data_IF_289115376014
#
_entry.id   IF_289115376014
#
_cell.length_a   1.000
_cell.length_b   1.000
_cell.length_c   1.000
_cell.angle_alpha   90.00
_cell.angle_beta   90.00
_cell.angle_gamma   90.00
#
_symmetry.space_group_name_H-M   'P 1'
#
loop_
_entity.id
_entity.type
_entity.pdbx_description
1 polymer ?
#
# COMPACT_ATOMS: atom_id res chain seq x y z
N UNK A 1 15.24 -1.25 16.99
CA UNK A 1 16.56 -1.39 17.11
C UNK A 1 16.85 -0.53 18.34
N UNK A 2 18.04 -0.38 18.97
CA UNK A 2 18.18 0.64 20.49
C UNK A 2 18.84 1.52 20.01
N UNK A 3 19.79 2.07 18.97
CA UNK A 3 20.57 2.80 18.04
C UNK A 3 20.13 3.03 17.01
N UNK A 4 21.06 4.18 16.48
CA UNK A 4 20.64 4.68 15.05
C UNK A 4 21.49 3.69 14.51
N UNK A 5 20.84 3.19 12.92
CA UNK A 5 21.66 2.36 12.33
C UNK A 5 22.66 2.90 11.57
N UNK A 6 24.06 1.68 11.02
CA UNK A 6 24.91 1.99 10.72
C UNK A 6 24.61 1.62 9.48
N UNK A 7 25.44 1.64 8.14
CA UNK A 7 26.23 1.21 6.58
C UNK A 7 25.40 -0.63 6.17
N UNK A 8 26.01 -1.09 7.54
CA UNK A 8 26.10 -2.44 8.06
C UNK A 8 24.95 -3.42 8.52
N UNK A 9 24.46 -2.32 8.89
CA UNK A 9 23.21 -2.91 9.92
C UNK A 9 21.89 -3.22 8.26
N UNK A 10 22.19 -2.79 7.16
CA UNK A 10 21.85 -3.42 5.99
C UNK A 10 21.92 -4.85 5.46
N UNK A 11 22.82 -5.36 6.22
CA UNK A 11 23.19 -6.90 6.16
C UNK A 11 22.80 -7.64 6.95
N UNK A 12 23.49 -7.10 8.03
CA UNK A 12 22.77 -7.66 9.73
C UNK A 12 21.62 -7.67 9.62
N UNK A 13 20.32 -6.76 9.23
CA UNK A 13 19.35 -6.92 9.24
C UNK A 13 18.89 -8.69 8.49
N UNK A 14 19.53 -8.74 7.66
CA UNK A 14 18.40 -10.24 7.03
C UNK A 14 19.23 -11.17 8.16
N UNK A 15 20.31 -11.52 8.39
CA UNK A 15 20.77 -12.03 9.39
C UNK A 15 19.78 -12.48 10.51
N UNK A 16 19.48 -11.47 10.91
CA UNK A 16 18.64 -11.30 12.58
C UNK A 16 17.04 -11.78 12.01
N UNK A 17 16.54 -11.38 11.08
CA UNK A 17 15.62 -11.70 10.11
C UNK A 17 15.44 -12.97 10.29
N UNK A 18 16.17 -13.88 9.37
CA UNK A 18 16.15 -14.88 9.17
C UNK A 18 16.49 -15.75 10.70
N UNK A 19 17.44 -15.22 11.15
CA UNK A 19 17.20 -16.13 13.33
C UNK A 19 15.59 -15.87 13.34
N UNK A 20 14.96 -14.77 13.00
CA UNK A 20 13.78 -14.58 14.14
C UNK A 20 12.50 -15.93 13.20
N UNK A 21 12.71 -15.70 11.74
CA UNK A 21 11.71 -16.58 10.94
C UNK A 21 12.00 -17.71 11.17
N UNK A 22 12.98 -18.48 11.13
CA UNK A 22 13.32 -20.35 12.25
C UNK A 22 12.85 -19.95 13.18
N UNK A 23 13.27 -18.88 14.18
CA UNK A 23 12.60 -19.15 15.32
C UNK A 23 11.00 -19.13 15.82
N UNK A 24 10.58 -18.31 14.99
CA UNK A 24 8.95 -18.21 14.76
C UNK A 24 8.05 -18.33 14.14
N UNK A 25 8.45 -18.56 12.94
CA UNK A 25 7.90 -18.79 11.34
C UNK A 25 7.66 -17.67 11.02
N UNK A 26 7.31 -17.23 9.48
CA UNK A 26 6.83 -16.48 8.22
C UNK A 26 5.54 -15.65 8.97
N UNK A 27 4.79 -16.48 9.03
CA UNK A 27 3.25 -16.37 9.07
C UNK A 27 3.28 -15.16 10.48
N UNK A 28 3.81 -15.48 11.51
CA UNK A 28 3.92 -15.19 12.83
C UNK A 28 4.19 -13.65 12.39
N UNK A 29 5.42 -13.43 11.66
CA UNK A 29 6.29 -12.38 11.56
C UNK A 29 5.50 -11.17 10.39
N UNK A 30 5.17 -11.66 9.57
CA UNK A 30 4.16 -10.90 9.29
C UNK A 30 3.05 -10.28 9.63
N UNK A 31 2.22 -10.94 10.47
CA UNK A 31 1.12 -10.91 11.06
C UNK A 31 1.73 -9.70 12.28
N UNK A 32 2.96 -10.06 13.03
CA UNK A 32 3.11 -8.78 13.95
C UNK A 32 3.59 -7.32 13.19
N UNK A 33 4.07 -7.86 12.24
CA UNK A 33 4.20 -6.59 11.29
C UNK A 33 2.79 -6.02 10.91
N UNK A 34 1.62 -6.46 10.67
CA UNK A 34 0.93 -5.56 9.64
C UNK A 34 -0.08 -5.45 11.27
N UNK A 35 -0.03 -6.53 12.91
CA UNK A 35 -0.78 -6.08 13.16
C UNK A 35 -0.05 -4.43 14.09
N UNK A 36 1.05 -4.73 14.61
CA UNK A 36 2.13 -3.87 15.08
C UNK A 36 1.43 -2.01 14.76
N UNK A 37 1.21 -1.75 13.21
CA UNK A 37 0.90 -0.31 12.90
C UNK A 37 -0.81 -0.18 13.57
N UNK A 38 -0.76 -1.47 13.94
CA UNK A 38 -2.58 -0.78 14.33
C UNK A 38 -2.38 -0.27 15.91
N UNK A 39 -2.23 -0.88 16.61
CA UNK A 39 -1.99 -1.13 18.45
C UNK A 39 -0.76 -0.84 19.15
N UNK A 40 0.26 0.06 18.09
CA UNK A 40 1.41 -0.15 19.03
C UNK A 40 2.66 1.27 18.23
N UNK A 41 1.93 2.83 18.78
CA UNK A 41 3.10 3.94 18.45
C UNK A 41 4.36 3.68 18.15
N UNK A 42 4.65 2.43 18.91
CA UNK A 42 6.70 1.85 18.60
C UNK A 42 6.47 1.14 17.40
N UNK A 43 5.66 0.88 16.96
CA UNK A 43 5.89 -0.53 15.85
C UNK A 43 5.76 0.00 14.82
N UNK A 44 6.50 -0.73 13.78
CA UNK A 44 7.26 0.18 12.17
C UNK A 44 6.04 0.15 11.32
N UNK A 45 5.79 1.20 11.24
CA UNK A 45 4.59 1.55 10.19
C UNK A 45 2.89 1.93 10.83
N UNK A 46 3.45 2.35 12.13
CA UNK A 46 2.15 2.77 13.01
C UNK A 46 1.35 3.68 12.11
N UNK A 47 0.40 3.59 12.01
CA UNK A 47 -0.45 4.72 11.00
C UNK A 47 -1.21 5.60 11.59
N UNK A 48 -1.30 5.93 12.89
CA UNK A 48 -1.96 6.70 14.13
C UNK A 48 -3.70 5.99 14.44
N UNK A 49 -3.77 6.57 15.14
CA UNK A 49 -5.43 6.09 15.68
C UNK A 49 -6.71 6.72 15.34
N UNK A 50 -6.18 7.56 14.17
CA UNK A 50 -7.51 8.41 13.49
C UNK A 50 -7.34 8.44 11.97
N UNK A 51 -8.69 8.97 11.62
CA UNK A 51 -8.38 8.97 10.28
C UNK A 51 -7.59 9.96 9.96
N UNK A 52 -6.61 10.51 8.97
CA UNK A 52 -5.50 11.42 8.79
C UNK A 52 -6.91 12.64 7.74
N UNK A 53 -6.76 13.55 8.14
CA UNK A 53 -7.73 14.97 7.99
C UNK A 53 -7.82 14.77 6.06
N UNK A 54 -6.53 14.95 5.98
CA UNK A 54 -6.75 14.47 4.31
C UNK A 54 -7.64 14.02 3.52
N UNK A 55 -7.94 12.31 4.39
CA UNK A 55 -9.04 11.24 4.08
C UNK A 55 -10.28 11.72 4.44
N UNK A 56 -10.16 12.64 5.52
CA UNK A 56 -11.69 13.46 6.32
C UNK A 56 -12.30 14.46 4.92
N UNK A 57 -11.47 15.41 4.65
CA UNK A 57 -11.40 16.65 3.63
C UNK A 57 -11.89 16.02 2.16
N UNK A 58 -11.31 14.43 1.46
CA UNK A 58 -11.81 13.71 0.75
C UNK A 58 -13.12 13.66 0.60
N UNK A 59 -13.27 12.83 1.73
CA UNK A 59 -14.46 12.07 2.00
C UNK A 59 -16.11 13.20 1.74
N UNK A 60 -15.65 14.44 2.33
CA UNK A 60 -16.76 15.76 2.28
C UNK A 60 -17.08 16.05 0.93
N UNK A 61 -15.54 15.90 -0.18
CA UNK A 61 -15.49 16.38 -2.08
C UNK A 61 -16.76 15.47 -1.67
N UNK A 62 -16.12 13.82 -2.13
CA UNK A 62 -17.28 12.94 -2.45
C UNK A 62 -18.80 13.43 -1.96
N UNK A 63 -18.88 13.47 -0.67
CA UNK A 63 -20.32 13.56 0.19
C UNK A 63 -21.10 14.78 -0.85
N UNK A 64 -20.53 15.79 -1.00
CA UNK A 64 -20.93 16.99 -1.73
C UNK A 64 -21.19 16.58 -3.11
N UNK A 65 -20.35 16.06 -3.72
CA UNK A 65 -20.69 15.74 -5.39
C UNK A 65 -21.39 14.45 -5.53
N UNK A 66 -21.60 13.35 -5.20
CA UNK A 66 -22.07 11.94 -5.32
C UNK A 66 -23.38 11.91 -5.20
N UNK A 67 -24.27 12.92 -4.07
CA UNK A 67 -25.33 12.93 -3.59
C UNK A 67 -26.49 12.99 -4.57
N UNK A 68 -26.18 13.60 -5.64
CA UNK A 68 -27.06 13.76 -6.56
C UNK A 68 -26.86 13.84 -7.61
N UNK A 69 -27.39 12.93 -8.46
CA UNK A 69 -27.71 11.91 -9.61
C UNK A 69 -26.37 11.32 -10.86
N UNK A 70 -25.82 10.49 -9.52
CA UNK A 70 -24.98 9.94 -10.01
C UNK A 70 -25.32 8.30 -9.92
N UNK A 71 -25.59 7.36 -11.13
CA UNK A 71 -26.04 6.46 -10.85
C UNK A 71 -25.26 5.06 -11.29
N UNK A 72 -23.63 5.33 -11.31
CA UNK A 72 -22.72 4.20 -11.18
C UNK A 72 -21.56 5.42 -11.75
N UNK A 73 -20.64 4.77 -10.55
CA UNK A 73 -19.09 5.40 -10.55
C UNK A 73 -18.41 3.84 -9.96
N UNK A 74 -16.94 4.47 -10.63
CA UNK A 74 -15.73 3.59 -10.51
C UNK A 74 -14.79 4.35 -9.52
N UNK A 75 -14.17 3.52 -8.62
CA UNK A 75 -13.20 4.51 -7.83
C UNK A 75 -12.24 3.47 -7.95
N UNK A 76 -11.13 3.96 -8.38
CA UNK A 76 -9.98 3.70 -8.08
C UNK A 76 -8.78 4.08 -7.56
N UNK A 77 -8.66 3.66 -6.34
CA UNK A 77 -7.41 3.83 -5.40
C UNK A 77 -6.08 3.47 -5.96
N UNK A 78 -5.40 3.86 -6.76
CA UNK A 78 -3.97 3.98 -7.30
C UNK A 78 -3.11 3.80 -5.89
N UNK A 79 -2.16 2.96 -5.16
CA UNK A 79 -1.60 2.83 -4.80
C UNK A 79 -0.39 1.81 -5.02
N UNK A 80 0.91 1.98 -4.16
CA UNK A 80 2.23 0.90 -4.28
C UNK A 80 2.20 0.14 -3.09
N UNK A 81 2.58 -0.86 -3.45
CA UNK A 81 2.32 -2.21 -2.41
C UNK A 81 3.90 -2.96 -2.62
N UNK A 82 4.40 -4.29 -1.50
CA UNK A 82 5.44 -4.77 -1.99
C UNK A 82 5.05 -5.84 -3.25
N UNK A 83 6.12 -6.42 -3.92
CA UNK A 83 5.26 -6.90 -4.81
C UNK A 83 6.90 -7.25 -6.11
N UNK A 84 5.98 -7.72 -7.03
CA UNK A 84 7.55 -7.40 -8.42
C UNK A 84 7.30 -6.45 -8.91
N UNK A 85 8.58 -6.14 -9.60
CA UNK A 85 8.16 -4.20 -10.03
C UNK A 85 7.43 -3.62 -11.16
N UNK A 86 6.78 -2.96 -11.23
CA UNK A 86 5.16 -2.36 -12.12
C UNK A 86 4.66 -3.72 -12.33
N UNK A 87 4.38 -5.04 -11.54
CA UNK A 87 3.47 -5.94 -11.90
C UNK A 87 2.15 -5.15 -11.16
N UNK A 88 0.99 -5.20 -11.66
CA UNK A 88 -0.30 -4.81 -11.26
C UNK A 88 -1.01 -5.15 -10.56
N UNK A 89 -2.16 -5.02 -9.50
CA UNK A 89 -2.96 -6.24 -9.02
C UNK A 89 -4.34 -5.25 -8.69
N UNK A 90 -5.10 -5.67 -8.97
CA UNK A 90 -6.43 -5.26 -8.99
C UNK A 90 -7.39 -6.20 -7.50
N UNK A 91 -7.67 -4.88 -6.56
CA UNK A 91 -8.04 -5.85 -5.20
C UNK A 91 -9.58 -5.47 -4.97
N UNK A 92 -10.27 -6.38 -5.19
CA UNK A 92 -12.03 -6.09 -5.00
C UNK A 92 -12.12 -6.15 -3.78
N UNK A 93 -12.99 -5.64 -2.52
CA UNK A 93 -13.57 -5.52 -1.54
C UNK A 93 -14.34 -7.25 -1.58
N UNK A 94 -15.19 -7.29 -2.27
CA UNK A 94 -15.89 -8.78 -2.24
C UNK A 94 -15.41 -9.75 -3.33
N UNK A 95 -16.43 -10.92 -3.33
CA UNK A 95 -16.14 -11.92 -4.46
C UNK A 95 -16.62 -11.28 -5.51
N UNK A 96 -17.96 -10.66 -5.37
CA UNK A 96 -19.41 -10.07 -6.53
C UNK A 96 -18.95 -9.18 -7.24
N UNK A 97 -17.69 -8.09 -6.69
CA UNK A 97 -17.21 -7.05 -7.44
C UNK A 97 -15.87 -7.48 -7.83
N UNK A 98 -15.43 -8.61 -7.30
CA UNK A 98 -13.94 -9.19 -8.79
C UNK A 98 -14.94 -9.65 -9.45
N UNK A 99 -15.79 -10.21 -9.89
CA UNK A 99 -16.25 -10.85 -11.11
C UNK A 99 -16.38 -9.80 -11.51
N UNK A 100 -17.05 -8.09 -11.14
CA UNK A 100 -17.46 -7.28 -12.28
C UNK A 100 -16.29 -6.55 -12.86
N UNK A 101 -15.38 -6.30 -11.62
CA UNK A 101 -14.07 -6.10 -11.97
C UNK A 101 -12.92 -6.70 -13.14
N UNK A 102 -13.35 -8.29 -13.14
CA UNK A 102 -12.67 -8.69 -14.34
C UNK A 102 -12.81 -9.18 -15.77
N UNK A 103 -14.66 -8.30 -15.41
CA UNK A 103 -15.12 -7.77 -16.88
C UNK A 103 -14.64 -6.89 -17.47
N UNK A 104 -14.21 -5.72 -16.64
CA UNK A 104 -13.77 -4.10 -17.26
C UNK A 104 -12.56 -4.39 -17.34
N UNK A 105 -11.64 -4.74 -16.43
CA UNK A 105 -9.88 -4.58 -16.23
C UNK A 105 -9.45 -6.15 -16.75
N UNK A 106 -10.18 -6.52 -18.55
CA UNK A 106 -9.55 -7.47 -18.78
C UNK A 106 -8.15 -8.00 -19.02
N UNK A 107 -7.22 -8.79 -18.15
CA UNK A 107 -5.87 -9.13 -18.11
C UNK A 107 -5.29 -8.98 -17.10
N UNK A 108 -5.89 -7.70 -16.29
CA UNK A 108 -5.10 -7.47 -14.86
C UNK A 108 -4.99 -8.85 -13.83
N UNK A 109 -4.15 -8.71 -13.14
CA UNK A 109 -4.16 -10.32 -12.16
C UNK A 109 -5.11 -9.40 -11.22
N UNK A 110 -6.04 -9.97 -10.43
CA UNK A 110 -7.08 -9.96 -9.68
C UNK A 110 -6.98 -10.88 -8.38
N UNK A 111 -7.11 -10.33 -6.73
CA UNK A 111 -7.41 -10.56 -5.48
C UNK A 111 -8.28 -10.03 -5.16
N UNK A 112 -9.10 -10.53 -3.93
CA UNK A 112 -10.22 -10.56 -2.85
C UNK A 112 -8.90 -10.12 -1.80
N UNK A 113 -10.50 -9.07 -0.91
CA UNK A 113 -9.64 -8.99 0.21
C UNK A 113 -9.59 -10.23 1.52
N UNK A 114 -10.55 -10.62 1.00
CA UNK A 114 -10.12 -11.89 2.46
C UNK A 114 -8.52 -12.60 2.26
N UNK A 115 -7.55 -12.20 1.42
CA UNK A 115 -6.28 -12.63 1.46
C UNK A 115 -5.32 -11.30 2.01
N UNK A 116 -5.96 -10.10 2.50
CA UNK A 116 -5.05 -9.51 3.33
C UNK A 116 -5.36 -8.79 4.54
N UNK A 117 -4.57 -8.48 5.01
CA UNK A 117 -4.67 -7.26 6.29
C UNK A 117 -5.25 -6.32 5.80
N UNK A 118 -6.10 -5.97 6.49
CA UNK A 118 -6.52 -4.46 6.14
C UNK A 118 -5.30 -3.40 6.55
N UNK A 119 -5.10 -2.21 5.88
CA UNK A 119 -3.92 -1.32 6.04
C UNK A 119 -4.92 0.03 6.43
N UNK A 120 -4.23 0.74 6.95
CA UNK A 120 -4.65 2.17 7.86
C UNK A 120 -4.15 3.48 6.88
N UNK A 121 -5.37 3.62 5.91
CA UNK A 121 -5.03 4.53 4.57
C UNK A 121 -5.71 4.43 3.65
N UNK A 122 -6.15 3.32 3.37
CA UNK A 122 -6.50 3.08 2.25
C UNK A 122 -8.30 4.29 2.16
N UNK A 123 -8.16 4.85 0.99
CA UNK A 123 -8.97 5.39 0.54
C UNK A 123 -10.42 4.50 0.18
N UNK A 124 -11.43 4.23 1.24
CA UNK A 124 -12.36 3.58 0.99
C UNK A 124 -13.89 3.87 1.56
N UNK A 125 -14.09 5.00 0.51
CA UNK A 125 -15.54 5.96 1.12
C UNK A 125 -16.74 4.98 0.32
N UNK A 126 -16.73 4.04 0.47
CA UNK A 126 -17.86 3.09 0.49
C UNK A 126 -18.95 3.47 1.11
N UNK A 127 -19.24 4.07 2.31
CA UNK A 127 -20.65 4.17 3.18
C UNK A 127 -20.65 5.65 2.21
N UNK A 128 -20.17 6.32 1.26
CA UNK A 128 -20.42 7.66 0.41
C UNK A 128 -21.21 7.58 -0.66
N UNK A 129 -20.49 6.32 -1.28
CA UNK A 129 -20.67 6.18 -2.75
C UNK A 129 -21.92 5.53 -3.30
N UNK A 130 -22.87 5.55 -3.96
CA UNK A 130 -23.93 4.84 -4.85
C UNK A 130 -23.74 3.38 -4.79
N UNK A 131 -25.28 2.80 -4.18
CA UNK A 131 -25.54 1.32 -3.84
C UNK A 131 -24.46 0.25 -5.42
N UNK A 132 -24.79 0.96 -6.24
CA UNK A 132 -23.71 0.58 -7.75
C UNK A 132 -22.88 1.42 -8.11
N UNK A 133 -21.89 1.10 -7.11
CA UNK A 133 -20.41 1.74 -7.54
C UNK A 133 -19.51 0.87 -7.36
N UNK A 134 -18.45 0.51 -7.97
CA UNK A 134 -17.22 -0.36 -7.70
C UNK A 134 -16.13 0.27 -7.08
N UNK A 135 -16.01 0.20 -6.27
CA UNK A 135 -14.51 0.49 -5.34
C UNK A 135 -13.56 -0.26 -5.16
N UNK A 136 -11.78 -0.21 -6.06
CA UNK A 136 -11.57 -1.13 -6.02
C UNK A 136 -9.75 -0.09 -5.64
N UNK A 137 -9.18 -1.25 -5.34
CA UNK A 137 -7.84 -0.57 -5.11
C UNK A 137 -6.83 -1.41 -6.27
N UNK A 138 -5.99 -0.84 -6.69
CA UNK A 138 -5.13 -0.39 -8.33
C UNK A 138 -3.71 -0.64 -7.57
N UNK A 139 -3.02 -2.10 -6.97
CA UNK A 139 -1.53 -1.52 -6.38
C UNK A 139 -0.49 -2.36 -7.47
N UNK A 140 0.19 -1.10 -7.71
CA UNK A 140 2.13 -1.59 -8.17
C UNK A 140 2.47 -2.26 -7.23
N UNK A 141 3.12 -3.14 -7.70
CA UNK A 141 4.18 -3.56 -7.04
C UNK A 141 5.40 -3.05 -7.28
N UNK A 142 6.34 -2.95 -5.83
CA UNK A 142 7.38 -2.31 -6.04
C UNK A 142 8.82 -3.36 -5.80
N UNK A 143 8.97 -3.56 -4.67
CA UNK A 143 10.32 -4.44 -4.53
C UNK A 143 10.26 -5.56 -3.05
N UNK A 144 10.85 -6.46 -3.13
CA UNK A 144 10.25 -7.69 -2.49
C UNK A 144 10.42 -7.09 -1.13
N UNK A 145 9.12 -7.80 -0.57
CA UNK A 145 8.46 -7.56 0.90
C UNK A 145 9.68 -6.97 2.01
N UNK A 146 10.55 -8.20 1.98
CA UNK A 146 11.65 -7.85 2.74
C UNK A 146 12.82 -7.17 3.00
N UNK A 147 12.41 -6.51 1.38
CA UNK A 147 13.45 -5.50 1.29
C UNK A 147 12.92 -4.13 1.79
N UNK A 148 11.57 -3.96 1.93
CA UNK A 148 10.17 -2.90 2.14
C UNK A 148 10.66 -3.22 3.64
N UNK A 149 10.44 -4.73 3.81
CA UNK A 149 10.60 -4.96 6.08
C UNK A 149 11.63 -3.96 6.85
N UNK A 150 12.90 -4.15 5.87
CA UNK A 150 14.08 -3.21 5.99
C UNK A 150 13.96 -2.08 6.18
N UNK A 151 13.99 -1.47 5.01
CA UNK A 151 13.54 -0.09 4.61
C UNK A 151 12.79 0.14 5.73
N UNK A 152 12.44 0.12 6.33
CA UNK A 152 11.07 0.10 7.57
C UNK A 152 11.31 0.27 8.55
N UNK A 153 11.70 -0.61 8.96
CA UNK A 153 12.64 -0.82 10.35
C UNK A 153 14.13 -0.15 10.23
N UNK A 154 14.87 0.08 9.49
CA UNK A 154 16.01 1.15 8.86
C UNK A 154 15.44 2.28 9.41
N UNK A 155 14.77 3.02 8.61
CA UNK A 155 14.20 4.44 8.95
C UNK A 155 13.41 4.42 9.93
N UNK A 156 12.61 3.79 10.75
CA UNK A 156 12.45 4.13 11.71
C UNK A 156 13.27 4.20 13.47
N UNK A 157 14.55 3.43 13.16
CA UNK A 157 15.41 3.45 13.90
C UNK A 157 16.25 4.74 13.69
N UNK A 158 16.25 5.26 12.34
CA UNK A 158 16.87 6.25 12.04
C UNK A 158 15.91 7.42 12.52
N UNK A 159 14.73 7.40 12.49
CA UNK A 159 13.50 8.73 12.99
C UNK A 159 13.85 8.71 14.96
N UNK A 160 13.93 7.48 15.38
CA UNK A 160 14.02 8.10 17.16
C UNK A 160 15.34 8.34 17.35
N UNK A 161 16.51 7.68 16.77
CA UNK A 161 17.83 7.75 17.41
C UNK A 161 18.85 8.98 16.46
N UNK A 162 18.36 9.28 15.40
CA UNK A 162 19.43 10.05 14.77
C UNK A 162 18.44 11.33 13.79
N UNK A 163 17.51 11.37 14.43
CA UNK A 163 16.35 12.47 13.42
C UNK A 163 16.90 14.01 13.16
N UNK A 164 16.70 13.93 11.98
CA UNK A 164 17.12 15.32 10.89
C UNK A 164 18.92 14.93 10.93
N UNK A 165 19.59 14.23 10.80
CA UNK A 165 20.97 13.70 10.56
C UNK A 165 21.13 13.08 9.05
N UNK A 166 22.26 13.16 8.70
CA UNK A 166 22.52 12.63 7.25
C UNK A 166 21.95 11.21 7.06
N UNK A 167 22.49 10.22 8.50
CA UNK A 167 22.08 9.36 8.33
C UNK A 167 20.22 8.84 8.27
N UNK A 168 19.75 9.92 8.90
CA UNK A 168 18.16 9.73 9.32
C UNK A 168 17.49 10.08 7.29
N UNK A 169 18.55 10.91 6.77
CA UNK A 169 17.87 11.26 5.41
C UNK A 169 18.20 10.32 4.28
N UNK A 170 19.67 9.82 4.52
CA UNK A 170 19.54 8.40 3.93
C UNK A 170 18.36 7.07 4.15
N UNK A 171 18.14 6.48 5.44
CA UNK A 171 17.19 5.78 5.21
C UNK A 171 15.89 6.39 5.05
N UNK A 172 15.57 7.59 5.12
CA UNK A 172 14.35 7.82 4.26
C UNK A 172 14.20 7.95 2.92
N UNK A 173 15.04 8.08 2.37
CA UNK A 173 15.66 8.18 1.08
C UNK A 173 15.18 6.25 0.63
N UNK A 174 15.78 5.53 1.45
CA UNK A 174 15.93 4.06 0.91
C UNK A 174 14.25 3.48 1.16
N UNK A 175 13.90 4.22 2.22
CA UNK A 175 12.01 3.93 2.40
C UNK A 175 11.34 4.42 1.53
N UNK A 176 11.47 5.16 1.09
CA UNK A 176 10.94 5.83 -0.30
C UNK A 176 11.38 4.99 -1.64
N UNK A 177 12.52 4.60 -2.15
CA UNK A 177 13.17 3.92 -2.75
C UNK A 177 12.31 2.39 -3.07
N UNK A 178 12.31 2.12 -1.47
CA UNK A 178 11.24 0.79 -1.41
C UNK A 178 9.92 0.85 -1.76
N UNK A 179 9.61 2.13 -1.79
CA UNK A 179 7.50 1.89 -1.91
C UNK A 179 7.66 2.84 -3.09
N UNK A 180 8.50 3.85 -4.24
CA UNK A 180 8.81 4.07 -5.16
C UNK A 180 10.10 4.25 -5.97
N UNK A 181 10.43 2.48 -6.82
CA UNK A 181 11.92 2.46 -7.49
C UNK A 181 11.82 3.40 -8.45
N UNK A 182 12.86 3.95 -8.68
CA UNK A 182 13.34 5.06 -9.27
C UNK A 182 13.53 4.54 -10.99
N UNK A 183 13.36 3.06 -11.23
CA UNK A 183 13.87 2.78 -12.33
C UNK A 183 12.59 3.29 -14.03
N UNK A 184 13.17 3.35 -15.28
CA UNK A 184 12.23 4.06 -15.81
C UNK A 184 11.21 2.92 -16.44
N UNK A 185 12.03 1.10 -15.95
CA UNK A 185 11.08 0.49 -16.61
C UNK A 185 9.53 0.47 -15.15
N UNK A 186 9.71 0.59 -14.02
CA UNK A 186 8.82 0.59 -12.81
C UNK A 186 7.35 2.18 -13.29
N UNK A 187 8.18 3.29 -13.52
CA UNK A 187 7.64 3.94 -13.91
C UNK A 187 6.87 4.41 -15.61
N UNK A 188 7.56 3.48 -16.59
CA UNK A 188 6.26 3.19 -17.46
C UNK A 188 5.09 2.19 -17.91
N UNK A 189 5.96 1.41 -16.53
CA UNK A 189 4.64 0.07 -16.28
C UNK A 189 3.57 0.73 -15.69
N UNK A 190 3.63 1.50 -14.55
CA UNK A 190 2.96 2.40 -13.89
C UNK A 190 1.44 2.80 -14.74
N UNK A 191 2.50 3.84 -15.13
CA UNK A 191 1.59 4.84 -16.03
C UNK A 191 0.59 4.03 -17.12
N UNK A 192 1.55 3.05 -18.07
CA UNK A 192 0.82 2.23 -19.10
C UNK A 192 -0.41 1.91 -18.40
N UNK A 193 -0.14 0.64 -17.46
CA UNK A 193 -1.55 -0.43 -16.89
C UNK A 193 -2.43 0.74 -16.20
N UNK A 194 -1.82 2.06 -15.49
CA UNK A 194 -2.80 2.93 -14.57
C UNK A 194 -4.06 3.86 -16.00
N UNK A 195 -3.18 4.31 -17.01
CA UNK A 195 -3.88 4.50 -17.95
C UNK A 195 -4.96 3.67 -18.40
N UNK A 196 -4.46 2.24 -18.86
CA UNK A 196 -5.36 1.07 -19.59
C UNK A 196 -6.47 1.18 -18.76
N UNK A 197 -6.24 0.62 -17.06
CA UNK A 197 -7.36 0.87 -16.00
C UNK A 197 -8.23 2.18 -15.96
N UNK A 198 -7.88 3.48 -16.53
CA UNK A 198 -9.05 3.94 -16.21
C UNK A 198 -9.93 4.64 -17.23
N UNK A 199 -8.94 4.01 -18.40
CA UNK A 199 -9.59 3.81 -19.84
C UNK A 199 -10.77 2.92 -20.00
N UNK A 200 -10.40 1.72 -19.50
CA UNK A 200 -11.10 0.20 -19.46
C UNK A 200 -12.52 0.77 -18.32
N UNK A 201 -12.07 1.71 -17.37
CA UNK A 201 -13.20 2.03 -16.32
C UNK A 201 -13.93 3.09 -17.13
N UNK A 202 -13.18 4.03 -17.70
CA UNK A 202 -14.28 5.04 -18.86
C UNK A 202 -14.74 4.79 -19.56
N UNK A 203 -14.53 3.37 -20.46
CA UNK A 203 -15.33 2.67 -21.37
C UNK A 203 -16.67 2.29 -21.12
N UNK A 204 -16.36 1.48 -19.27
CA UNK A 204 -17.68 0.83 -19.00
C UNK A 204 -18.69 1.70 -18.47
N UNK A 205 -18.44 3.01 -18.28
CA UNK A 205 -19.11 4.00 -17.89
C UNK A 205 -20.09 4.90 -18.92
N UNK A 206 -19.24 4.39 -19.79
CA UNK A 206 -19.80 5.77 -21.07
C UNK A 206 -20.79 5.06 -21.75
#
# INVERSE_FOLDING_TARGET
>A
MSRAPRFIDRYAFFYQLLKRIVTKGLGAFKQTLSGGQYHHPDAVGFGGHEEQRAITVLREVFKAYVGTGIEKSIVLDVCTGPGSEGSETIVSNSREERVVAEKIFKGAKMQSRNDETEQIGEIRPSDTFVKNSLIIKQNFGTVNWLFVARALFLENAAYKHAKGSHVHAVMQEWLKDAFYPQTMAYKRAVLKKGVAAFDSAWKHLS
#
